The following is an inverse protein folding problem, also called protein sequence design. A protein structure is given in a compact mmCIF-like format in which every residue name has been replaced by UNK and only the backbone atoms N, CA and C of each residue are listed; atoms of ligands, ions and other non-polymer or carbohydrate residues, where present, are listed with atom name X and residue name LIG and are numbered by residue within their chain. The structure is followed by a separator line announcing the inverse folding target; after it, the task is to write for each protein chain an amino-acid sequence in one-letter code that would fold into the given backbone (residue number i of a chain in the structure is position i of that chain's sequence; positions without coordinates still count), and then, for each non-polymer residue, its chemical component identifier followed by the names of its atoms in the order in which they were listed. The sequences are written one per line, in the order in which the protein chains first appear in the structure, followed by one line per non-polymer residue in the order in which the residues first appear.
data_IF_368642538713
#
_entry.id   IF_368642538713
#
_cell.length_a   1.000
_cell.length_b   1.000
_cell.length_c   1.000
_cell.angle_alpha   90.00
_cell.angle_beta   90.00
_cell.angle_gamma   90.00
#
_symmetry.space_group_name_H-M   'P 1'
#
loop_
_entity.id
_entity.type
_entity.pdbx_description
1 polymer ?
#
# COMPACT_ATOMS: atom_id res chain seq x y z
N UNK A 1 -19.40 2.82 -0.21
CA UNK A 1 -18.61 1.90 -1.17
C UNK A 1 -17.16 1.99 -0.25
N UNK A 2 -17.08 0.84 0.80
CA UNK A 2 -15.96 0.55 1.80
C UNK A 2 -14.98 1.02 0.50
N UNK A 3 -13.43 1.36 0.99
CA UNK A 3 -12.18 1.12 0.13
C UNK A 3 -11.20 0.63 0.94
N UNK A 4 -10.10 0.49 0.68
CA UNK A 4 -8.79 -0.10 1.34
C UNK A 4 -7.78 0.25 0.71
N UNK A 5 -6.77 1.02 1.74
CA UNK A 5 -5.57 1.77 1.10
C UNK A 5 -4.46 0.62 1.51
N UNK A 6 -3.50 0.01 0.45
CA UNK A 6 -2.21 -0.46 0.99
C UNK A 6 -1.05 -0.01 -0.22
N UNK A 7 0.36 0.40 1.11
CA UNK A 7 2.01 0.91 0.74
C UNK A 7 2.81 -0.93 0.68
N UNK A 8 3.64 -0.84 0.04
CA UNK A 8 4.71 -1.74 0.18
C UNK A 8 5.81 -0.91 0.35
N UNK A 9 6.72 -0.74 1.93
CA UNK A 9 7.65 -0.45 2.38
C UNK A 9 8.88 -1.08 2.24
N UNK A 10 10.16 -0.26 1.31
CA UNK A 10 11.02 -1.11 1.11
C UNK A 10 12.43 -0.22 1.92
N UNK A 11 12.99 -0.44 2.95
CA UNK A 11 13.93 -0.07 3.90
C UNK A 11 15.39 -0.52 3.76
N UNK A 12 16.49 0.21 3.54
CA UNK A 12 17.99 -0.53 3.37
C UNK A 12 18.59 0.46 4.01
N UNK A 13 19.81 0.73 4.28
CA UNK A 13 20.85 1.57 5.35
C UNK A 13 20.83 2.60 4.96
N UNK A 14 20.20 2.82 3.52
CA UNK A 14 20.58 4.45 3.49
C UNK A 14 18.96 5.03 2.57
N UNK A 15 18.49 4.21 2.17
CA UNK A 15 16.62 4.74 1.71
C UNK A 15 15.75 3.94 2.24
N UNK A 16 14.52 4.72 2.31
CA UNK A 16 13.16 4.37 2.68
C UNK A 16 12.43 4.61 1.34
N UNK A 17 11.70 3.84 0.59
CA UNK A 17 10.69 3.70 -0.24
C UNK A 17 9.59 3.43 -0.10
N UNK A 18 8.49 3.36 -0.53
CA UNK A 18 7.38 3.71 -0.39
C UNK A 18 6.54 3.40 -1.82
N UNK A 19 5.75 2.37 -2.19
CA UNK A 19 4.94 1.86 -3.17
C UNK A 19 4.08 3.05 -3.26
N UNK A 20 3.24 4.09 -4.27
CA UNK A 20 2.48 5.03 -4.49
C UNK A 20 1.87 4.38 -5.67
N UNK A 21 0.79 5.36 -6.12
CA UNK A 21 0.05 5.18 -7.12
C UNK A 21 0.12 6.75 -8.10
N UNK A 22 0.34 6.93 -9.23
CA UNK A 22 -0.25 8.42 -9.87
C UNK A 22 1.40 9.34 -10.06
N UNK A 23 0.98 10.21 -10.58
CA UNK A 23 2.19 11.31 -10.65
C UNK A 23 1.98 12.35 -9.31
N UNK A 24 2.77 13.05 -9.06
CA UNK A 24 3.27 14.05 -7.78
C UNK A 24 1.77 15.31 -8.04
N UNK A 25 0.45 15.34 -7.35
CA UNK A 25 0.69 14.37 -5.80
C UNK A 25 0.42 13.54 -5.64
N UNK A 26 1.12 12.03 -5.22
CA UNK A 26 1.29 10.52 -5.11
C UNK A 26 -0.04 10.90 -4.04
N UNK A 27 -0.81 9.22 -4.19
CA UNK A 27 -1.62 8.75 -3.43
C UNK A 27 -1.06 6.88 -3.02
N UNK A 28 -1.89 7.00 -1.89
CA UNK A 28 -1.25 5.30 -1.76
C UNK A 28 -2.35 4.23 -2.66
N UNK A 29 -1.82 3.33 -3.06
CA UNK A 29 -2.87 2.22 -3.51
C UNK A 29 -3.86 1.92 -2.92
N UNK A 30 -5.32 2.39 -3.44
CA UNK A 30 -6.38 1.81 -2.95
C UNK A 30 -7.42 1.41 -3.64
N UNK A 31 -7.87 0.17 -3.66
CA UNK A 31 -8.96 -1.03 -4.03
C UNK A 31 -10.34 -0.72 -3.71
N UNK A 32 -11.46 -0.83 -4.10
CA UNK A 32 -12.74 -0.54 -3.75
C UNK A 32 -12.94 -2.14 -3.93
N UNK A 33 -14.13 -2.21 -2.26
CA UNK A 33 -14.52 -3.25 -2.11
C UNK A 33 -15.57 -3.45 -2.99
N UNK A 34 -15.33 -5.00 -3.29
CA UNK A 34 -16.61 -5.44 -4.54
C UNK A 34 -17.41 -6.01 -3.09
N UNK A 35 -18.46 -6.09 -3.70
CA UNK A 35 -19.81 -7.13 -2.70
C UNK A 35 -19.32 -8.27 -2.13
N UNK A 36 -18.43 -8.82 -1.96
CA UNK A 36 -17.57 -9.29 -1.60
C UNK A 36 -17.75 -9.89 -0.18
N UNK A 37 -17.73 -11.40 0.62
CA UNK A 37 -17.41 -11.56 1.94
C UNK A 37 -15.76 -11.41 2.37
N UNK A 38 -14.93 -10.83 1.29
CA UNK A 38 -13.29 -10.76 1.61
C UNK A 38 -13.21 -9.88 2.70
N UNK A 39 -12.46 -10.13 3.72
CA UNK A 39 -11.72 -9.56 4.54
C UNK A 39 -10.91 -7.81 4.00
N UNK A 40 -10.79 -6.93 4.53
CA UNK A 40 -9.99 -5.75 3.67
C UNK A 40 -8.69 -6.00 3.15
N UNK A 41 -8.25 -7.11 3.97
CA UNK A 41 -6.93 -7.02 3.80
C UNK A 41 -6.91 -8.08 2.34
N UNK A 42 -7.90 -9.04 2.46
CA UNK A 42 -7.75 -10.25 1.67
C UNK A 42 -8.08 -9.15 0.31
N UNK A 43 -8.65 -8.35 0.32
CA UNK A 43 -8.49 -8.11 -0.69
C UNK A 43 -7.53 -7.32 -1.36
N UNK A 44 -6.98 -6.63 -0.76
CA UNK A 44 -5.41 -5.64 -0.74
C UNK A 44 -4.50 -6.96 -1.63
N UNK A 45 -4.26 -7.93 -0.52
CA UNK A 45 -3.30 -9.02 -1.41
C UNK A 45 -3.75 -9.82 -2.49
N UNK A 46 -4.97 -10.08 -2.18
CA UNK A 46 -5.59 -10.49 -3.73
C UNK A 46 -5.64 -9.41 -5.13
N UNK A 47 -5.47 -7.99 -4.73
CA UNK A 47 -5.62 -7.29 -5.58
C UNK A 47 -3.67 -6.94 -6.09
N UNK A 48 -2.46 -7.22 -5.14
CA UNK A 48 -1.33 -7.27 -5.57
C UNK A 48 -0.98 -8.61 -5.76
N UNK A 49 -1.99 -9.56 -5.73
CA UNK A 49 -1.50 -10.89 -6.51
C UNK A 49 -1.96 -11.11 -7.65
N UNK A 50 -3.06 -10.63 -8.14
CA UNK A 50 -3.58 -11.16 -9.52
C UNK A 50 -3.76 -9.35 -10.42
N UNK A 51 -3.13 -8.86 -10.13
CA UNK A 51 -3.58 -7.69 -10.99
C UNK A 51 -2.13 -6.68 -10.99
N UNK A 52 -0.71 -7.05 -10.22
CA UNK A 52 0.27 -6.31 -10.24
C UNK A 52 1.16 -7.79 -10.48
N UNK A 53 0.58 -8.78 -9.96
CA UNK A 53 1.24 -10.33 -9.75
C UNK A 53 2.74 -10.33 -8.76
N UNK A 54 2.40 -9.42 -7.85
CA UNK A 54 3.50 -9.76 -6.65
C UNK A 54 2.90 -11.14 -6.21
N UNK A 55 4.18 -11.67 -5.58
CA UNK A 55 3.81 -12.87 -4.78
C UNK A 55 3.42 -12.47 -2.93
N UNK A 56 2.48 -12.83 -2.98
CA UNK A 56 2.02 -12.19 -1.31
C UNK A 56 2.72 -12.70 -0.59
N UNK A 57 3.56 -13.74 -0.83
CA UNK A 57 3.72 -14.84 0.36
C UNK A 57 5.24 -13.95 0.87
N UNK A 58 5.87 -12.91 -0.17
CA UNK A 58 6.64 -11.97 0.07
C UNK A 58 6.68 -11.12 0.96
N UNK A 59 5.29 -10.71 1.35
CA UNK A 59 4.91 -9.85 2.26
C UNK A 59 4.68 -9.72 3.17
N UNK A 60 5.21 -8.83 4.42
CA UNK A 60 4.66 -9.22 5.61
C UNK A 60 4.10 -7.59 5.97
N UNK A 61 2.77 -7.77 6.72
CA UNK A 61 2.22 -6.81 7.33
C UNK A 61 2.69 -6.27 8.59
N UNK A 62 3.59 -5.04 8.34
CA UNK A 62 4.54 -4.14 9.52
C UNK A 62 3.41 -3.47 10.39
N UNK A 63 2.46 -2.76 9.58
CA UNK A 63 2.08 -1.53 10.22
C UNK A 63 0.39 -0.73 10.20
N UNK A 64 -0.78 -0.71 10.44
CA UNK A 64 -1.91 -0.69 9.97
C UNK A 64 -2.66 0.94 10.70
N UNK A 65 -2.72 1.76 9.75
CA UNK A 65 -2.77 3.01 9.93
C UNK A 65 -4.03 3.76 9.12
N UNK A 66 -4.59 4.82 9.56
CA UNK A 66 -6.08 5.39 9.26
C UNK A 66 -5.74 6.28 8.00
N UNK A 67 -6.22 6.52 6.89
CA UNK A 67 -6.09 7.80 6.01
C UNK A 67 -7.26 8.42 6.22
N UNK A 68 -6.86 9.77 6.61
CA UNK A 68 -7.73 11.48 6.27
C UNK A 68 -8.56 11.25 4.70
N UNK A 69 -9.70 11.69 4.86
CA UNK A 69 -10.30 11.96 3.80
C UNK A 69 -11.97 11.60 3.64
N UNK A 70 -12.01 11.92 2.81
CA UNK A 70 -13.98 11.72 2.63
C UNK A 70 -14.40 10.64 2.98
N UNK A 71 -13.55 9.61 2.79
CA UNK A 71 -13.54 8.36 3.34
C UNK A 71 -12.70 8.11 4.38
N UNK A 72 -13.21 7.61 5.45
CA UNK A 72 -11.76 6.66 6.35
C UNK A 72 -11.37 5.08 5.42
N UNK A 73 -10.30 5.39 5.36
CA UNK A 73 -9.65 3.88 4.61
C UNK A 73 -8.47 3.71 5.51
N UNK A 74 -8.60 2.58 5.98
CA UNK A 74 -7.57 1.54 6.43
C UNK A 74 -6.23 1.17 5.08
N UNK A 75 -5.20 1.92 5.79
CA UNK A 75 -3.93 1.82 5.37
C UNK A 75 -2.92 0.05 5.84
N UNK A 76 -3.04 -1.11 5.08
CA UNK A 76 -1.94 -1.84 4.73
C UNK A 76 -0.63 -1.42 4.36
N UNK A 77 0.26 -1.52 5.89
CA UNK A 77 1.94 -1.41 4.96
C UNK A 77 2.60 -2.50 4.85
N UNK A 78 3.13 -2.92 3.94
CA UNK A 78 3.96 -4.60 4.41
C UNK A 78 5.21 -4.29 3.72
N UNK A 79 6.11 -4.79 4.24
CA UNK A 79 7.88 -4.75 4.42
C UNK A 79 7.52 -5.71 3.02
N UNK A 80 8.55 -6.14 2.56
CA UNK A 80 9.30 -7.45 1.46
C UNK A 80 10.63 -8.08 2.77
N UNK A 81 10.59 -8.87 2.39
CA UNK A 81 11.41 -9.57 3.57
C UNK A 81 12.72 -10.49 2.68
N UNK A 82 11.86 -10.88 1.25
CA UNK A 82 12.58 -11.64 0.52
C UNK A 82 12.82 -11.28 -1.25
N UNK A 83 12.68 -11.51 -2.00
CA UNK A 83 12.64 -11.23 -3.87
C UNK A 83 12.63 -9.53 -3.97
N UNK A 84 13.10 -8.91 -2.88
CA UNK A 84 12.68 -6.94 -3.21
C UNK A 84 12.64 -7.38 -5.00
N UNK A 85 13.78 -7.34 -5.88
CA UNK A 85 13.97 -7.16 -6.96
C UNK A 85 12.77 -7.26 -7.96
N UNK A 86 12.31 -8.16 -7.38
CA UNK A 86 10.58 -9.49 -8.36
C UNK A 86 9.57 -8.55 -8.26
N UNK A 87 9.26 -7.85 -6.83
CA UNK A 87 8.61 -7.11 -6.50
C UNK A 87 8.45 -5.90 -6.70
N UNK A 88 9.53 -5.29 -7.06
CA UNK A 88 9.94 -3.72 -7.39
C UNK A 88 9.88 -3.90 -8.98
N UNK A 89 10.27 -5.07 -10.05
CA UNK A 89 9.85 -5.32 -11.51
C UNK A 89 8.40 -5.32 -11.51
N UNK A 90 7.57 -5.97 -10.99
CA UNK A 90 6.12 -5.75 -10.94
C UNK A 90 5.59 -4.93 -10.58
N UNK A 91 5.45 -4.41 -9.74
CA UNK A 91 4.97 -3.08 -9.53
C UNK A 91 5.61 -2.11 -10.52
N UNK A 92 6.36 -2.19 -11.19
CA UNK A 92 7.24 -1.00 -12.13
C UNK A 92 6.92 -1.27 -13.41
N UNK A 93 6.28 -2.59 -13.63
CA UNK A 93 5.66 -2.82 -15.26
C UNK A 93 4.05 -1.96 -14.94
N UNK A 94 3.51 -2.14 -14.02
CA UNK A 94 2.40 -1.51 -13.93
C UNK A 94 2.49 -0.20 -13.77
N UNK A 95 2.35 0.95 -15.24
CA UNK A 95 2.70 1.81 -15.37
C UNK A 95 1.94 3.24 -14.52
N UNK A 96 0.86 2.83 -13.53
CA UNK A 96 0.48 3.43 -12.21
C UNK A 96 0.48 3.11 -11.10
N UNK A 97 1.63 2.05 -10.85
CA UNK A 97 2.49 2.27 -9.48
C UNK A 97 4.22 2.35 -9.42
N UNK A 98 5.13 3.06 -8.81
CA UNK A 98 6.02 3.67 -8.44
C UNK A 98 6.38 3.44 -6.63
N UNK A 99 7.85 3.26 -7.07
CA UNK A 99 8.63 3.67 -5.67
C UNK A 99 9.09 4.75 -5.68
N UNK A 100 8.90 5.30 -4.54
CA UNK A 100 9.13 6.81 -4.40
C UNK A 100 9.77 6.88 -2.71
N UNK A 101 10.39 7.49 -2.88
CA UNK A 101 11.40 7.76 -1.59
C UNK A 101 10.75 8.70 -0.51
N UNK A 102 10.29 8.22 0.42
CA UNK A 102 10.17 9.32 1.63
C UNK A 102 9.84 10.47 2.08
N UNK A 103 11.21 10.88 1.66
CA UNK A 103 11.35 12.70 1.72
C UNK A 103 10.41 13.56 0.55
N UNK A 104 10.23 12.71 -0.61
CA UNK A 104 9.06 13.30 -1.74
C UNK A 104 7.79 12.86 -1.60
N UNK A 105 7.64 11.88 -0.45
CA UNK A 105 6.18 11.64 0.08
C UNK A 105 5.75 12.87 1.50
N UNK A 106 6.43 13.55 2.20
CA UNK A 106 5.86 14.37 2.98
C UNK A 106 4.35 14.44 2.97
N UNK A 107 3.70 15.59 2.09
CA UNK A 107 2.38 15.58 1.78
C UNK A 107 1.58 14.42 1.71
N UNK A 108 1.76 13.16 1.08
CA UNK A 108 1.15 11.92 1.48
C UNK A 108 0.93 11.37 2.74
N UNK A 109 2.15 11.46 3.63
CA UNK A 109 1.99 11.41 4.73
C UNK A 109 1.45 12.12 5.89
N UNK A 110 1.25 13.56 5.37
CA UNK A 110 -0.01 14.04 6.57
C UNK A 110 -1.36 13.36 6.12
N UNK A 111 -1.58 13.01 5.03
CA UNK A 111 -2.86 12.57 4.82
C UNK A 111 -3.22 11.02 6.24
N UNK A 112 -1.90 11.00 6.66
CA UNK A 112 -1.86 8.99 7.26
C UNK A 112 -2.40 9.82 9.32
N UNK A 113 -3.37 9.04 9.78
CA UNK A 113 -3.47 8.99 11.25
C UNK A 113 -3.30 8.00 11.84
N UNK A 114 -1.96 8.24 12.37
CA UNK A 114 -1.06 7.15 13.06
C UNK A 114 -1.68 7.32 14.49
N UNK A 115 -2.69 7.69 15.48
CA UNK A 115 -3.14 7.91 16.81
C UNK A 115 -4.02 6.88 16.15
N UNK A 116 -4.71 6.38 15.26
CA UNK A 116 -6.20 6.37 15.29
C UNK A 116 -6.13 4.51 15.09
N UNK A 117 -6.76 3.20 15.97
CA UNK A 117 -6.53 1.92 15.73
C UNK A 117 -7.16 1.70 14.33
N UNK A 118 -6.98 0.82 13.89
CA UNK A 118 -7.32 0.59 12.61
C UNK A 118 -8.94 -0.27 12.73
N UNK A 119 -10.00 0.24 11.93
CA UNK A 119 -11.16 -0.40 12.45
C UNK A 119 -11.36 -1.80 11.21
N UNK A 120 -11.76 -2.56 11.99
CA UNK A 120 -12.27 -3.92 11.30
C UNK A 120 -13.64 -4.27 11.50
N UNK A 121 -14.45 -3.87 10.25
CA UNK A 121 -15.96 -4.32 9.91
C UNK A 121 -15.68 -5.39 9.06
#
# INVERSE_FOLDING_TARGET
MAKVAGTIVISNDKKTTFLVTGDAPYQFLSVDKKENTETVLAMMLDYLKQSVGVDTDCLRLEELAMLKGKSKQTLFVFSIHDHEQDVVAKCNHNQKLKFVEVEQLHTLFQTVEMDTAPFFE
#
